data_IF_161379448590
#
_entry.id   IF_161379448590
#
_cell.length_a   1.000
_cell.length_b   1.000
_cell.length_c   1.000
_cell.angle_alpha   90.00
_cell.angle_beta   90.00
_cell.angle_gamma   90.00
#
_symmetry.space_group_name_H-M   'P 1'
#
loop_
_entity.id
_entity.type
_entity.pdbx_description
1 polymer ?
#
# COMPACT_ATOMS: atom_id res chain seq x y z
N UNK A 1 -5.88 18.72 35.92
CA UNK A 1 -4.77 17.61 36.35
C UNK A 1 -4.94 16.30 35.46
N UNK A 2 -5.82 15.86 35.97
CA UNK A 2 -6.07 14.31 35.20
C UNK A 2 -6.20 14.53 33.29
N UNK A 3 -7.20 15.34 33.13
CA UNK A 3 -7.09 15.32 31.62
C UNK A 3 -5.91 15.75 30.44
N UNK A 4 -5.62 16.51 31.38
CA UNK A 4 -3.87 16.96 30.78
C UNK A 4 -2.95 15.82 30.27
N UNK A 5 -2.93 14.64 31.19
CA UNK A 5 -2.08 13.82 31.60
C UNK A 5 -2.55 12.44 30.04
N UNK A 6 -4.08 12.37 30.39
CA UNK A 6 -4.73 11.35 29.29
C UNK A 6 -4.43 11.98 27.67
N UNK A 7 -4.48 12.90 27.54
CA UNK A 7 -4.38 13.78 26.90
C UNK A 7 -2.37 13.63 26.08
N UNK A 8 -1.48 13.78 26.99
CA UNK A 8 -0.19 13.76 26.95
C UNK A 8 -0.05 12.19 26.59
N UNK A 9 -0.55 11.17 27.38
CA UNK A 9 -0.71 9.24 27.12
C UNK A 9 -0.78 9.09 25.58
N UNK A 10 -1.77 9.68 25.48
CA UNK A 10 -3.03 9.59 24.22
C UNK A 10 -1.73 9.99 23.14
N UNK A 11 -0.87 11.30 22.86
CA UNK A 11 -0.52 11.66 21.92
C UNK A 11 1.03 10.90 21.83
N UNK A 12 1.41 10.88 23.21
CA UNK A 12 2.56 9.78 23.00
C UNK A 12 2.46 7.85 22.36
N UNK A 13 0.83 7.71 22.56
CA UNK A 13 0.30 6.66 21.87
C UNK A 13 0.83 6.13 20.04
N UNK A 14 0.25 7.91 19.85
CA UNK A 14 0.11 7.68 18.46
C UNK A 14 1.00 8.10 17.90
N UNK A 15 2.28 8.93 18.88
CA UNK A 15 4.11 9.09 17.80
C UNK A 15 4.41 7.52 18.34
N UNK A 16 3.95 6.95 19.03
CA UNK A 16 5.23 5.13 18.67
C UNK A 16 4.56 4.61 17.84
N UNK A 17 3.36 4.70 17.35
CA UNK A 17 2.52 3.87 16.22
C UNK A 17 3.30 4.25 14.86
N UNK A 18 3.26 5.54 14.70
CA UNK A 18 3.62 6.54 13.61
C UNK A 18 5.41 6.30 13.29
N UNK A 19 5.91 5.54 14.32
CA UNK A 19 7.10 5.99 14.52
C UNK A 19 7.04 4.66 13.44
N UNK A 20 6.56 3.71 14.33
CA UNK A 20 6.68 2.07 13.98
C UNK A 20 6.27 1.90 12.60
N UNK A 21 5.28 2.45 12.31
CA UNK A 21 4.52 1.75 10.84
C UNK A 21 4.35 2.66 10.12
N UNK A 22 4.21 3.84 9.98
CA UNK A 22 4.41 5.07 8.70
C UNK A 22 4.99 4.59 7.51
N UNK A 23 6.66 4.41 7.78
CA UNK A 23 7.08 4.51 6.81
C UNK A 23 7.11 3.33 5.95
N UNK A 24 6.50 2.03 6.81
CA UNK A 24 6.20 0.72 5.56
C UNK A 24 4.75 0.89 5.08
N UNK A 25 3.85 1.40 5.76
CA UNK A 25 2.34 1.87 5.07
C UNK A 25 3.00 2.44 3.94
N UNK A 26 3.77 3.77 3.76
CA UNK A 26 3.96 5.01 3.14
C UNK A 26 4.44 3.92 1.60
N UNK A 27 5.58 3.02 1.87
CA UNK A 27 6.06 2.54 0.96
C UNK A 27 5.33 1.39 0.36
N UNK A 28 4.21 0.87 0.99
CA UNK A 28 2.93 -0.32 0.87
C UNK A 28 2.41 0.36 -0.38
N UNK A 29 2.07 2.01 0.03
CA UNK A 29 0.76 2.54 -0.39
C UNK A 29 1.37 3.16 -2.22
N UNK A 30 2.36 3.55 -1.94
CA UNK A 30 3.20 4.22 -3.39
C UNK A 30 3.31 2.65 -3.84
N UNK A 31 3.81 1.76 -3.99
CA UNK A 31 4.24 0.54 -4.57
C UNK A 31 2.38 -0.30 -5.10
N UNK A 32 1.58 -0.13 -3.98
CA UNK A 32 0.19 0.04 -4.35
C UNK A 32 -0.50 0.95 -5.67
N UNK A 33 0.08 1.76 -5.52
CA UNK A 33 -0.86 3.22 -6.45
C UNK A 33 0.16 3.92 -7.26
N UNK A 34 1.38 4.02 -7.07
CA UNK A 34 2.66 5.21 -7.79
C UNK A 34 2.31 6.18 -7.44
N UNK A 35 1.50 6.32 -6.49
CA UNK A 35 0.99 8.05 -6.27
C UNK A 35 1.45 7.95 -4.83
N UNK A 36 2.84 9.25 -4.68
CA UNK A 36 3.85 9.76 -3.82
C UNK A 36 2.80 10.43 -2.64
N UNK A 37 1.84 11.42 -3.33
CA UNK A 37 0.81 12.37 -2.74
C UNK A 37 -0.20 11.85 -1.82
N UNK A 38 -0.88 10.79 -2.38
CA UNK A 38 -1.79 10.40 -2.07
C UNK A 38 -1.29 9.52 -0.89
N UNK A 39 -0.31 8.80 -1.02
CA UNK A 39 0.39 7.81 -0.12
C UNK A 39 0.33 8.47 1.31
N UNK A 40 0.98 9.91 1.26
CA UNK A 40 0.99 10.74 2.42
C UNK A 40 -0.67 10.73 3.42
N UNK A 41 -1.65 11.05 2.58
CA UNK A 41 -3.37 10.81 2.96
C UNK A 41 -3.69 9.71 3.34
N UNK A 42 -3.25 8.53 2.97
CA UNK A 42 -3.77 7.05 3.37
C UNK A 42 -3.24 6.92 4.85
N UNK A 43 -1.80 7.43 4.88
CA UNK A 43 -1.04 6.70 6.00
C UNK A 43 -1.74 7.58 7.44
N UNK A 44 -2.13 8.82 7.25
CA UNK A 44 -2.48 9.67 7.51
C UNK A 44 -3.95 9.77 8.46
N UNK A 45 -4.52 8.82 7.37
CA UNK A 45 -6.00 8.38 7.45
C UNK A 45 -5.80 6.97 8.47
N UNK A 46 -5.46 5.86 7.76
CA UNK A 46 -4.66 5.20 8.25
C UNK A 46 -4.35 4.99 10.00
N UNK A 47 -3.74 5.47 10.45
CA UNK A 47 -3.42 6.15 11.58
C UNK A 47 -4.14 6.82 12.52
N UNK A 48 -5.38 7.76 12.31
CA UNK A 48 -6.14 7.89 12.73
C UNK A 48 -7.00 7.33 13.04
N UNK A 49 -7.64 6.76 12.22
CA UNK A 49 -8.29 5.04 12.22
C UNK A 49 -7.54 3.97 13.71
N UNK A 50 -6.71 3.69 13.49
CA UNK A 50 -6.00 2.99 14.35
C UNK A 50 -6.18 3.57 15.82
N UNK A 51 -5.89 4.70 16.22
CA UNK A 51 -5.62 6.12 17.46
C UNK A 51 -7.25 5.48 17.77
N UNK A 52 -8.03 6.01 16.88
CA UNK A 52 -9.49 6.03 17.61
C UNK A 52 -9.90 4.66 17.64
N UNK A 53 -9.32 3.72 17.66
CA UNK A 53 -9.80 2.37 18.27
C UNK A 53 -9.06 1.77 19.00
N UNK A 54 -9.44 2.24 20.52
CA UNK A 54 -8.64 1.44 21.88
C UNK A 54 -8.49 0.08 21.39
N UNK A 55 -9.33 -0.91 20.67
CA UNK A 55 -9.57 -2.26 20.61
C UNK A 55 -8.32 -2.79 20.00
N UNK A 56 -8.02 -1.84 18.73
CA UNK A 56 -6.44 -2.45 17.70
C UNK A 56 -5.50 -2.13 18.65
N UNK A 57 -5.04 -0.64 19.57
CA UNK A 57 -4.14 -0.56 19.91
C UNK A 57 -3.94 -1.20 21.38
N UNK A 58 -5.00 -2.06 21.95
CA UNK A 58 -4.90 -3.30 22.75
C UNK A 58 -3.96 -4.61 21.83
N UNK A 59 -3.94 -4.83 21.03
CA UNK A 59 -4.07 -6.11 19.96
C UNK A 59 -2.26 -6.41 20.08
N UNK A 60 -1.65 -7.24 19.62
CA UNK A 60 -0.53 -7.27 19.60
C UNK A 60 0.08 -6.62 18.71
N UNK A 61 1.23 -6.01 18.33
CA UNK A 61 1.36 -4.93 17.44
C UNK A 61 1.25 -6.02 16.05
N UNK A 62 1.79 -7.30 16.12
CA UNK A 62 1.62 -8.17 14.48
C UNK A 62 0.00 -7.75 14.49
N UNK A 63 -1.17 -8.01 15.06
CA UNK A 63 -2.12 -7.94 14.52
C UNK A 63 -2.28 -6.31 14.48
N UNK A 64 -2.27 -5.65 15.02
CA UNK A 64 -2.75 -3.98 14.96
C UNK A 64 -1.59 -3.74 13.75
N UNK A 65 -0.58 -4.38 13.08
CA UNK A 65 0.19 -4.19 11.56
C UNK A 65 -0.57 -4.99 10.77
N UNK A 66 -1.35 -5.59 10.70
CA UNK A 66 -2.27 -6.40 9.78
C UNK A 66 -3.70 -5.53 9.48
N UNK A 67 -3.92 -5.23 10.48
CA UNK A 67 -5.45 -4.30 10.47
C UNK A 67 -4.90 -3.13 10.29
N UNK A 68 -3.82 -2.61 10.07
CA UNK A 68 -3.68 -1.11 9.35
C UNK A 68 -3.15 -1.39 8.18
N UNK A 69 -2.32 -2.40 7.78
CA UNK A 69 -2.55 -2.54 6.09
C UNK A 69 -3.64 -2.90 5.47
N UNK A 70 -4.85 -3.82 6.32
CA UNK A 70 -5.78 -3.89 5.59
C UNK A 70 -7.14 -2.78 5.64
N UNK A 71 -6.87 -1.69 6.44
CA UNK A 71 -7.09 -0.18 6.35
C UNK A 71 -6.52 0.58 5.08
N UNK A 72 -5.41 0.50 4.94
CA UNK A 72 -4.79 1.36 3.99
C UNK A 72 -5.15 0.91 2.80
N UNK A 73 -5.49 -0.44 2.55
CA UNK A 73 -5.91 -1.64 1.22
C UNK A 73 -7.04 -0.95 0.60
N UNK A 74 -8.19 -0.60 1.54
CA UNK A 74 -9.39 -0.47 1.76
C UNK A 74 -9.36 1.00 0.91
N UNK A 75 -8.88 1.69 1.89
CA UNK A 75 -8.52 3.39 1.65
C UNK A 75 -8.06 3.52 -0.12
N UNK A 76 -7.32 2.95 -0.38
CA UNK A 76 -6.54 3.08 -1.85
C UNK A 76 -7.50 2.41 -2.42
N UNK A 77 -8.51 1.01 -2.43
CA UNK A 77 -9.63 0.94 -3.13
C UNK A 77 -10.35 1.51 -3.33
N UNK A 78 -11.34 2.13 -2.14
CA UNK A 78 -11.98 3.30 -2.42
C UNK A 78 -11.97 4.23 -3.16
N UNK A 79 -10.17 5.04 -2.96
CA UNK A 79 -10.48 6.25 -4.04
C UNK A 79 -10.18 5.70 -5.28
N UNK A 80 -9.50 4.71 -5.92
CA UNK A 80 -9.68 4.06 -7.17
C UNK A 80 -11.26 3.87 -7.75
N UNK A 81 -12.02 3.14 -6.96
CA UNK A 81 -13.49 3.30 -7.19
C UNK A 81 -13.91 4.82 -7.30
N UNK A 82 -13.78 5.66 -6.32
CA UNK A 82 -13.96 6.91 -7.03
C UNK A 82 -13.81 7.41 -7.67
N UNK A 83 -12.31 7.53 -8.17
CA UNK A 83 -12.05 7.85 -9.54
C UNK A 83 -12.57 7.48 -10.83
N UNK A 84 -12.40 6.01 -10.45
CA UNK A 84 -13.51 5.62 -11.94
C UNK A 84 -14.88 6.48 -11.95
N UNK A 85 -15.41 6.25 -11.20
CA UNK A 85 -17.01 6.86 -10.94
C UNK A 85 -17.17 8.27 -11.84
N UNK A 86 -15.89 9.43 -11.40
CA UNK A 86 -15.73 10.59 -11.47
C UNK A 86 -15.22 10.61 -13.02
N UNK A 87 -14.68 9.80 -13.73
CA UNK A 87 -14.08 9.59 -14.97
C UNK A 87 -14.62 8.88 -15.78
N UNK A 88 -16.30 8.86 -15.57
CA UNK A 88 -17.23 8.05 -16.79
C UNK A 88 -17.64 9.19 -17.56
N UNK A 89 -17.32 10.49 -16.74
CA UNK A 89 -17.07 11.67 -18.36
C UNK A 89 -15.49 11.80 -18.91
N UNK A 90 -15.25 12.07 -19.95
CA UNK A 90 -13.98 12.38 -20.90
C UNK A 90 -13.22 13.39 -20.26
N UNK A 91 -12.31 13.37 -19.16
CA UNK A 91 -11.27 14.39 -19.50
C UNK A 91 -10.09 14.36 -19.57
N UNK A 92 -9.85 14.40 -20.87
CA UNK A 92 -7.92 14.24 -21.18
C UNK A 92 -7.30 14.97 -20.17
N UNK A 93 -6.89 14.53 -19.03
CA UNK A 93 -5.45 15.21 -18.65
C UNK A 93 -4.96 13.81 -18.01
N UNK A 94 -4.21 13.50 -18.87
CA UNK A 94 -3.02 12.97 -18.17
C UNK A 94 -1.42 13.76 -17.72
N UNK A 95 -1.87 12.88 -16.01
CA UNK A 95 -0.81 13.61 -15.01
C UNK A 95 0.69 13.96 -15.52
N UNK A 96 0.93 14.85 -15.53
CA UNK A 96 2.21 15.66 -16.48
C UNK A 96 3.12 14.82 -15.68
N UNK A 97 4.41 13.53 -16.05
CA UNK A 97 5.37 12.91 -15.70
C UNK A 97 6.60 14.23 -15.25
N UNK A 98 6.86 14.06 -14.06
CA UNK A 98 8.03 15.07 -13.50
C UNK A 98 9.38 14.12 -14.13
N UNK A 99 10.49 14.43 -15.07
CA UNK A 99 10.83 13.90 -15.61
C UNK A 99 12.24 14.32 -14.38
N UNK A 100 12.47 12.97 -14.29
CA UNK A 100 13.89 13.00 -13.10
C UNK A 100 15.02 12.28 -14.04
N UNK A 101 16.46 12.72 -14.07
CA UNK A 101 17.38 12.83 -14.12
C UNK A 101 17.68 11.34 -13.91
N UNK A 102 18.05 10.29 -14.51
CA UNK A 102 17.83 8.84 -14.15
C UNK A 102 19.65 8.31 -14.48
N UNK A 103 19.80 7.92 -13.33
CA UNK A 103 20.87 6.65 -13.12
C UNK A 103 20.45 5.20 -13.66
N UNK A 104 20.82 4.28 -14.40
CA UNK A 104 20.41 2.73 -14.69
C UNK A 104 19.65 2.42 -13.76
N UNK A 105 20.31 2.22 -12.26
CA UNK A 105 19.51 1.27 -11.45
C UNK A 105 18.01 1.94 -11.26
N UNK A 106 18.04 3.37 -11.12
CA UNK A 106 16.42 4.38 -10.89
C UNK A 106 15.93 4.18 -12.21
N UNK A 107 16.42 4.04 -13.33
CA UNK A 107 15.56 3.49 -14.20
C UNK A 107 14.76 2.19 -14.01
N UNK A 108 15.52 1.02 -14.03
CA UNK A 108 15.07 -0.42 -13.55
C UNK A 108 13.90 -0.25 -12.05
N UNK A 109 14.09 1.03 -10.89
CA UNK A 109 13.04 0.69 -10.15
C UNK A 109 11.96 1.39 -11.11
N UNK A 110 12.03 2.39 -11.42
CA UNK A 110 10.66 2.76 -12.36
C UNK A 110 9.97 2.34 -13.54
N UNK A 111 10.84 1.03 -13.99
CA UNK A 111 10.09 0.53 -15.19
C UNK A 111 8.94 -0.87 -14.06
N UNK A 112 10.01 -1.25 -13.00
CA UNK A 112 8.90 -1.96 -11.92
C UNK A 112 7.90 -1.35 -11.55
N UNK A 113 8.07 -0.60 -11.03
CA UNK A 113 7.19 0.18 -10.42
C UNK A 113 5.79 1.07 -11.61
N UNK A 114 5.66 1.10 -12.61
CA UNK A 114 5.29 1.22 -13.72
C UNK A 114 4.09 -0.43 -14.11
N UNK A 115 5.22 -0.82 -14.22
CA UNK A 115 4.62 -2.30 -14.29
C UNK A 115 3.60 -3.11 -13.48
N UNK A 116 4.10 -2.61 -11.82
CA UNK A 116 3.33 -2.96 -10.55
C UNK A 116 2.01 -2.08 -10.56
N UNK A 117 2.40 -1.00 -11.21
CA UNK A 117 0.92 0.01 -11.19
C UNK A 117 0.17 -0.49 -12.53
N UNK A 118 0.49 -1.37 -13.81
CA UNK A 118 -0.77 -1.78 -14.83
C UNK A 118 -1.11 -2.93 -13.86
N UNK A 119 -1.10 -3.78 -13.35
CA UNK A 119 -1.63 -5.19 -12.63
C UNK A 119 -2.88 -4.50 -12.03
N UNK A 120 -3.88 -5.26 -12.01
CA UNK A 120 -4.73 -4.88 -11.17
C UNK A 120 -4.75 -5.21 -9.60
N UNK A 121 -5.38 -4.33 -8.80
CA UNK A 121 -4.53 -4.05 -7.30
C UNK A 121 -4.87 -5.17 -6.51
N UNK A 122 -5.84 -6.20 -6.78
CA UNK A 122 -5.55 -7.97 -5.72
C UNK A 122 -4.41 -8.47 -6.36
N UNK A 123 -3.75 -8.37 -7.35
CA UNK A 123 -2.77 -9.17 -7.67
C UNK A 123 -1.41 -8.52 -7.16
N UNK A 124 -1.56 -7.01 -7.55
CA UNK A 124 -0.21 -6.04 -7.14
C UNK A 124 -0.39 -6.37 -5.83
N UNK A 125 -1.16 -6.01 -4.45
CA UNK A 125 -1.32 -6.34 -3.00
C UNK A 125 -0.54 -7.21 -3.05
N UNK A 126 -0.57 -8.42 -3.40
CA UNK A 126 -0.18 -9.86 -2.86
C UNK A 126 1.38 -10.19 -3.04
N UNK A 127 1.84 -9.57 -4.51
CA UNK A 127 2.90 -9.21 -4.91
C UNK A 127 3.96 -8.38 -4.04
N UNK A 128 3.05 -7.04 -3.87
CA UNK A 128 3.96 -5.96 -2.94
C UNK A 128 4.15 -6.58 -1.10
N UNK A 129 3.43 -7.23 -0.74
CA UNK A 129 3.11 -7.90 -0.01
C UNK A 129 4.51 -9.00 0.56
N UNK A 130 4.33 -9.92 -0.31
CA UNK A 130 5.61 -10.97 -0.27
C UNK A 130 6.99 -10.64 -0.89
N UNK A 131 6.79 -9.95 -1.83
CA UNK A 131 8.35 -9.15 -2.14
C UNK A 131 9.04 -7.92 -1.36
N UNK A 132 8.51 -6.68 -1.23
CA UNK A 132 8.68 -5.97 -0.74
C UNK A 132 8.37 -6.03 1.04
N UNK A 133 7.06 -6.14 1.66
CA UNK A 133 6.80 -6.70 2.78
C UNK A 133 7.33 -8.27 3.45
N UNK A 134 8.46 -8.99 2.33
CA UNK A 134 9.29 -10.30 3.15
C UNK A 134 8.33 -11.08 3.79
N UNK A 135 7.00 -11.16 3.23
CA UNK A 135 5.65 -11.80 4.09
C UNK A 135 5.72 -13.32 3.22
N UNK A 136 5.36 -14.30 4.65
CA UNK A 136 4.99 -14.87 3.66
C UNK A 136 3.35 -15.77 3.44
N UNK A 137 3.09 -16.21 2.61
CA UNK A 137 2.13 -16.82 2.08
C UNK A 137 1.19 -16.95 3.08
N UNK A 138 0.73 -17.08 4.30
CA UNK A 138 -0.15 -17.47 5.71
C UNK A 138 0.32 -16.27 6.03
N UNK A 139 1.46 -14.68 6.12
CA UNK A 139 1.22 -13.65 6.82
C UNK A 139 0.13 -13.13 5.94
N UNK A 140 0.69 -12.87 4.73
CA UNK A 140 -0.20 -12.20 3.60
C UNK A 140 -1.55 -12.60 3.60
N UNK A 141 -2.26 -14.24 3.61
CA UNK A 141 -3.49 -14.02 3.71
C UNK A 141 -3.71 -13.33 4.75
N UNK A 142 -3.46 -13.76 5.82
CA UNK A 142 -4.16 -12.81 7.35
C UNK A 142 -3.81 -11.54 6.50
N UNK A 143 -3.18 -10.68 6.47
CA UNK A 143 -2.32 -9.39 6.20
C UNK A 143 -3.89 -8.78 5.44
N UNK A 144 -4.19 -9.55 4.42
CA UNK A 144 -5.30 -9.32 2.80
C UNK A 144 -6.54 -9.99 3.72
N UNK A 145 -6.61 -10.52 4.47
CA UNK A 145 -7.81 -11.56 5.29
C UNK A 145 -8.32 -12.12 3.76
N UNK A 146 -7.43 -12.99 3.24
CA UNK A 146 -7.68 -13.71 2.09
C UNK A 146 -7.36 -15.23 2.29
N UNK A 147 -7.67 -16.25 1.83
CA UNK A 147 -7.24 -17.91 1.59
C UNK A 147 -6.03 -17.90 1.50
N UNK A 148 -4.96 -18.56 2.01
CA UNK A 148 -4.29 -19.12 1.07
C UNK A 148 -3.52 -19.34 -0.34
N UNK A 149 -5.12 -20.68 -0.06
CA UNK A 149 -5.09 -20.66 -2.18
C UNK A 149 -5.08 -19.43 -2.37
N UNK A 150 -5.88 -18.52 -2.03
CA UNK A 150 -6.23 -17.23 -3.69
C UNK A 150 -4.80 -16.33 -3.50
N UNK A 151 -4.11 -16.44 -2.08
CA UNK A 151 -2.27 -15.58 -2.16
C UNK A 151 -1.72 -16.34 -3.31
N UNK A 152 -1.35 -17.66 -3.25
CA UNK A 152 -0.60 -18.58 -4.43
C UNK A 152 -1.50 -18.24 -5.86
N UNK A 153 -2.92 -18.42 -5.89
CA UNK A 153 -3.41 -18.50 -7.16
C UNK A 153 -3.20 -16.59 -7.80
N UNK A 154 -3.47 -15.81 -7.24
CA UNK A 154 -2.99 -14.50 -7.16
C UNK A 154 -1.31 -14.14 -7.73
N UNK A 155 -0.24 -14.70 -6.88
CA UNK A 155 1.08 -14.62 -7.33
C UNK A 155 1.18 -14.87 -8.35
N UNK A 156 0.90 -16.32 -8.33
CA UNK A 156 0.83 -16.93 -9.74
C UNK A 156 0.60 -15.84 -10.74
N UNK A 157 -0.44 -15.48 -11.04
CA UNK A 157 -0.91 -14.68 -12.27
C UNK A 157 -0.32 -13.38 -12.19
N UNK A 158 -0.49 -12.69 -10.86
CA UNK A 158 0.15 -11.62 -10.92
C UNK A 158 1.45 -11.19 -11.39
N UNK A 159 2.61 -12.25 -11.24
CA UNK A 159 3.88 -12.13 -11.54
C UNK A 159 4.00 -12.72 -13.20
N UNK A 160 2.90 -13.29 -13.78
CA UNK A 160 3.33 -13.54 -15.04
C UNK A 160 2.55 -12.50 -15.70
N UNK A 161 1.88 -11.36 -15.34
CA UNK A 161 0.87 -10.50 -15.49
C UNK A 161 2.22 -9.39 -15.69
N UNK A 162 3.10 -9.32 -14.66
CA UNK A 162 4.11 -8.30 -14.65
C UNK A 162 5.16 -8.49 -15.74
N UNK A 163 5.27 -9.49 -15.48
CA UNK A 163 6.84 -10.59 -16.57
C UNK A 163 6.52 -10.02 -17.95
N UNK A 164 5.30 -9.82 -18.64
CA UNK A 164 4.50 -9.56 -19.33
C UNK A 164 4.65 -7.87 -19.88
N UNK A 165 4.34 -7.46 -18.69
CA UNK A 165 4.04 -5.64 -18.71
C UNK A 165 5.63 -4.85 -18.85
N UNK A 166 7.02 -5.82 -18.00
CA UNK A 166 8.63 -5.55 -17.88
C UNK A 166 9.14 -5.90 -19.58
N UNK A 167 8.37 -6.80 -20.11
CA UNK A 167 8.84 -7.37 -21.45
C UNK A 167 8.21 -6.33 -22.30
N UNK A 168 7.22 -6.39 -22.30
CA UNK A 168 6.34 -4.58 -23.33
C UNK A 168 7.56 -3.41 -23.00
N UNK A 169 7.56 -3.29 -21.78
CA UNK A 169 8.84 -1.93 -21.57
C UNK A 169 10.18 -2.13 -21.74
N UNK A 170 10.78 -3.37 -22.91
CA UNK A 170 11.43 -3.95 -23.29
C UNK A 170 13.00 -4.20 -22.02
N UNK A 171 12.31 -4.65 -21.11
CA UNK A 171 13.05 -5.19 -19.74
C UNK A 171 13.06 -6.65 -19.92
N UNK A 172 13.97 -7.14 -21.19
CA UNK A 172 13.97 -8.98 -21.49
C UNK A 172 15.35 -9.24 -20.81
N UNK A 173 14.64 -10.25 -19.80
CA UNK A 173 15.50 -11.61 -19.73
C UNK A 173 14.55 -12.67 -20.00
#
# INVERSE_FOLDING_TARGET
>A
MARDETGAAEAEALRALADAHSSAIWRYVVHLTGDHAGADDVVQETLLRAWRSPAILAQPPESTRAWMYTVARHLVIDEVRSARKRHEFPTDEVPERVERDRTDALFETLLVEEALASLGIEHRSVIVHAYYGGRSIAEVARELSIPEGTVKSRLHYGLRALRLALQEKGVTR
#
